data_IF_489657125532
#
_entry.id   IF_489657125532
#
_cell.length_a   1.000
_cell.length_b   1.000
_cell.length_c   1.000
_cell.angle_alpha   90.00
_cell.angle_beta   90.00
_cell.angle_gamma   90.00
#
_symmetry.space_group_name_H-M   'P 1'
#
loop_
_entity.id
_entity.type
_entity.pdbx_description
1 polymer ?
#
# COMPACT_ATOMS: atom_id res chain seq x y z
N UNK A 1 45.09 -26.04 -29.54
CA UNK A 1 43.46 -26.73 -28.69
C UNK A 1 44.50 -26.91 -27.08
N UNK A 2 43.35 -26.18 -25.89
CA UNK A 2 41.88 -25.54 -26.04
C UNK A 2 41.92 -24.96 -25.11
N UNK A 3 41.33 -23.94 -25.06
CA UNK A 3 40.95 -22.61 -24.10
C UNK A 3 41.06 -22.52 -22.97
N UNK A 4 42.18 -21.62 -22.25
CA UNK A 4 42.25 -21.37 -21.23
C UNK A 4 41.32 -19.58 -21.66
N UNK A 5 40.23 -19.20 -22.32
CA UNK A 5 39.77 -18.25 -22.28
C UNK A 5 39.64 -17.58 -20.53
N UNK A 6 40.51 -17.25 -20.02
CA UNK A 6 40.47 -16.44 -18.56
C UNK A 6 39.57 -14.95 -18.82
N UNK A 7 38.22 -15.60 -18.19
CA UNK A 7 37.23 -14.49 -18.48
C UNK A 7 37.21 -13.03 -17.60
N UNK A 8 37.83 -12.09 -18.76
CA UNK A 8 38.30 -11.07 -18.49
C UNK A 8 37.14 -9.82 -17.61
N UNK A 9 36.28 -10.66 -16.79
CA UNK A 9 34.87 -9.54 -16.01
C UNK A 9 35.60 -8.93 -14.53
N UNK A 10 35.96 -8.03 -14.39
CA UNK A 10 35.30 -6.61 -13.80
C UNK A 10 36.26 -7.12 -12.51
N UNK A 11 37.01 -6.09 -12.67
CA UNK A 11 38.12 -6.09 -11.14
C UNK A 11 37.63 -4.32 -10.94
N UNK A 12 36.69 -4.02 -10.21
CA UNK A 12 36.11 -2.90 -9.43
C UNK A 12 36.91 -3.18 -8.31
N UNK A 13 37.30 -1.71 -7.57
CA UNK A 13 37.60 -1.96 -6.23
C UNK A 13 36.97 -1.18 -5.48
N UNK A 14 36.30 -1.65 -4.25
CA UNK A 14 35.60 -1.11 -3.70
C UNK A 14 36.52 0.41 -2.95
N UNK A 15 36.19 1.75 -3.01
CA UNK A 15 36.39 2.98 -2.04
C UNK A 15 35.67 3.60 -2.30
N UNK A 16 36.02 3.81 -0.86
CA UNK A 16 34.99 4.98 -0.32
C UNK A 16 33.07 4.54 -0.29
N UNK A 17 32.70 5.51 -0.81
CA UNK A 17 31.22 4.97 -0.88
C UNK A 17 31.43 4.81 -2.51
N UNK A 18 32.19 4.21 -3.58
CA UNK A 18 32.17 3.47 -4.60
C UNK A 18 32.81 2.74 -4.84
N UNK A 19 33.18 2.58 -6.42
CA UNK A 19 34.09 1.89 -6.93
C UNK A 19 35.05 2.21 -7.57
N UNK A 20 36.46 1.76 -7.91
CA UNK A 20 37.51 2.71 -8.74
C UNK A 20 37.23 1.08 -9.69
N UNK A 21 36.82 1.63 -10.86
CA UNK A 21 36.92 0.89 -12.35
C UNK A 21 38.25 0.39 -12.92
N UNK A 22 38.01 -0.99 -13.64
CA UNK A 22 39.41 -1.73 -14.49
C UNK A 22 40.30 0.21 -14.96
N UNK A 23 39.55 0.96 -15.33
CA UNK A 23 40.06 2.15 -16.46
C UNK A 23 40.34 3.41 -15.28
N UNK A 24 40.37 2.76 -13.98
CA UNK A 24 40.92 4.33 -13.13
C UNK A 24 39.62 5.27 -12.76
N UNK A 25 38.47 5.04 -13.25
CA UNK A 25 37.30 6.09 -12.73
C UNK A 25 36.55 5.31 -11.58
N UNK A 26 36.28 6.90 -10.72
CA UNK A 26 35.77 6.74 -9.87
C UNK A 26 34.16 6.24 -10.39
N UNK A 27 33.42 5.74 -9.61
CA UNK A 27 31.69 5.49 -9.76
C UNK A 27 31.15 5.78 -8.57
N UNK A 28 30.61 6.40 -7.83
CA UNK A 28 30.39 6.75 -6.59
C UNK A 28 28.46 5.96 -6.48
N UNK A 29 28.16 5.42 -5.66
CA UNK A 29 26.69 4.66 -5.23
C UNK A 29 25.99 5.78 -4.27
N UNK A 30 25.19 6.37 -4.76
CA UNK A 30 24.58 7.44 -4.42
C UNK A 30 23.67 6.50 -3.51
N UNK A 31 23.41 7.19 -2.54
CA UNK A 31 22.45 6.45 -1.26
C UNK A 31 20.88 7.45 -1.62
N UNK A 32 19.91 7.03 -1.49
CA UNK A 32 18.75 7.53 -2.21
C UNK A 32 18.38 9.32 -1.94
N UNK A 33 18.79 9.62 -0.60
CA UNK A 33 18.55 10.75 -0.05
C UNK A 33 19.66 12.17 -1.07
N UNK A 34 21.05 11.02 -1.56
CA UNK A 34 21.87 12.22 -2.32
C UNK A 34 21.39 12.06 -3.90
N UNK A 35 20.77 11.20 -3.85
CA UNK A 35 20.10 10.86 -5.65
C UNK A 35 19.20 12.25 -5.24
N UNK A 36 18.25 12.25 -4.62
CA UNK A 36 17.08 13.14 -4.43
C UNK A 36 17.58 14.74 -4.34
N UNK A 37 18.93 14.62 -3.60
CA UNK A 37 19.50 16.12 -3.49
C UNK A 37 20.11 17.07 -4.88
N UNK A 38 20.68 15.70 -4.87
CA UNK A 38 21.37 15.74 -6.46
C UNK A 38 20.17 16.29 -7.59
N UNK A 39 19.50 15.56 -8.17
CA UNK A 39 18.26 15.90 -8.56
C UNK A 39 17.25 17.23 -8.54
N UNK A 40 17.02 17.67 -7.41
CA UNK A 40 17.00 19.01 -6.91
C UNK A 40 17.79 19.84 -7.29
N UNK A 41 18.92 19.89 -7.19
CA UNK A 41 19.76 20.76 -7.58
C UNK A 41 20.59 20.86 -8.66
N UNK A 42 20.11 19.99 -9.27
CA UNK A 42 20.21 19.93 -10.92
C UNK A 42 19.26 20.64 -11.57
N UNK A 43 17.96 20.45 -11.32
CA UNK A 43 16.83 20.53 -11.85
C UNK A 43 15.84 21.76 -11.31
N UNK A 44 16.16 22.33 -9.92
CA UNK A 44 15.56 23.36 -9.04
C UNK A 44 14.26 22.78 -8.21
N UNK A 45 13.66 21.63 -9.00
CA UNK A 45 12.43 21.22 -8.77
C UNK A 45 12.48 19.67 -7.79
N UNK A 46 11.89 19.96 -6.97
CA UNK A 46 11.84 18.88 -5.27
C UNK A 46 11.07 17.49 -6.13
N UNK A 47 12.27 16.32 -6.25
CA UNK A 47 11.81 15.33 -7.29
C UNK A 47 11.26 14.20 -5.83
N UNK A 48 10.03 13.16 -6.47
CA UNK A 48 9.36 12.43 -5.49
C UNK A 48 9.95 10.95 -5.51
N UNK A 49 10.36 10.14 -4.85
CA UNK A 49 10.81 9.21 -4.74
C UNK A 49 9.55 7.98 -5.53
N UNK A 50 9.79 7.53 -6.22
CA UNK A 50 9.27 6.27 -7.03
C UNK A 50 9.44 5.17 -6.37
N UNK A 51 10.90 4.89 -6.32
CA UNK A 51 11.48 3.65 -6.20
C UNK A 51 13.01 3.81 -5.58
N UNK A 52 13.56 2.53 -5.17
CA UNK A 52 15.18 2.79 -5.08
C UNK A 52 16.19 3.44 -6.39
N UNK A 53 16.51 3.89 -6.26
CA UNK A 53 17.13 4.75 -7.64
C UNK A 53 16.31 5.46 -8.70
N UNK A 54 15.10 5.44 -8.28
CA UNK A 54 14.11 5.89 -8.93
C UNK A 54 13.25 7.33 -8.79
N UNK A 55 13.37 8.26 -9.63
CA UNK A 55 12.38 9.30 -8.53
C UNK A 55 11.95 9.79 -9.85
N UNK A 56 10.79 10.50 -9.80
CA UNK A 56 9.76 11.67 -10.70
C UNK A 56 10.06 12.85 -10.35
N UNK A 57 10.17 13.87 -11.28
CA UNK A 57 10.04 15.48 -11.29
C UNK A 57 8.98 15.78 -12.76
N UNK A 58 8.50 17.05 -11.57
CA UNK A 58 7.08 17.19 -12.71
C UNK A 58 7.31 18.91 -12.74
N UNK A 59 6.99 19.03 -13.95
CA UNK A 59 6.90 20.59 -14.79
C UNK A 59 5.64 21.01 -13.71
N UNK A 60 4.74 21.03 -14.35
CA UNK A 60 3.37 21.43 -13.33
C UNK A 60 3.42 20.89 -11.85
N UNK A 61 3.08 22.01 -11.24
CA UNK A 61 2.83 21.46 -9.84
C UNK A 61 1.11 20.87 -9.23
N UNK A 62 0.00 21.43 -10.20
CA UNK A 62 -0.92 20.99 -10.28
C UNK A 62 -0.68 19.36 -10.60
N UNK A 63 -0.37 18.92 -11.56
CA UNK A 63 0.09 16.90 -12.12
C UNK A 63 0.79 16.83 -10.83
N UNK A 64 1.89 17.14 -10.32
CA UNK A 64 2.24 16.67 -9.02
C UNK A 64 1.28 16.53 -8.15
N UNK A 65 0.77 17.50 -7.45
CA UNK A 65 -0.86 17.35 -6.61
C UNK A 65 -1.36 16.37 -6.77
N UNK A 66 -2.14 16.23 -8.15
CA UNK A 66 -2.45 15.22 -8.23
C UNK A 66 -2.40 13.50 -8.34
N UNK A 67 -1.13 13.70 -8.59
CA UNK A 67 -0.39 12.31 -8.82
C UNK A 67 -0.27 11.96 -7.29
N UNK A 68 -0.02 12.71 -6.34
CA UNK A 68 -0.16 12.81 -4.98
C UNK A 68 -0.88 12.24 -4.40
N UNK A 69 -2.15 12.98 -4.36
CA UNK A 69 -3.58 12.76 -4.00
C UNK A 69 -4.04 11.06 -4.26
N UNK A 70 -3.45 10.98 -6.11
CA UNK A 70 -4.23 9.94 -6.60
C UNK A 70 -3.09 8.57 -5.68
N UNK A 71 -2.06 8.79 -5.83
CA UNK A 71 -1.01 7.83 -4.74
C UNK A 71 -1.79 7.17 -3.58
N UNK A 72 -2.26 8.07 -2.95
CA UNK A 72 -2.79 7.81 -1.75
C UNK A 72 -4.17 6.79 -1.40
N UNK A 73 -4.99 7.07 -2.70
CA UNK A 73 -6.77 6.78 -2.16
C UNK A 73 -6.36 5.34 -2.34
N UNK A 74 -7.29 4.80 -1.40
CA UNK A 74 -8.16 3.51 -1.56
C UNK A 74 -8.99 3.32 -3.06
N UNK A 75 -8.48 2.53 -3.85
CA UNK A 75 -8.64 1.82 -4.84
C UNK A 75 -10.21 0.89 -4.31
N UNK A 76 -11.49 1.33 -4.44
CA UNK A 76 -12.70 -0.04 -4.17
C UNK A 76 -12.67 -0.30 -5.10
N UNK A 77 -12.68 -1.72 -5.52
CA UNK A 77 -12.33 -2.91 -6.78
C UNK A 77 -14.49 -3.10 -6.12
N UNK A 78 -14.97 -2.60 -5.13
CA UNK A 78 -16.57 -3.11 -5.10
C UNK A 78 -17.45 -2.60 -6.12
N UNK A 79 -17.32 -3.76 -6.65
CA UNK A 79 -18.62 -4.15 -8.01
C UNK A 79 -19.44 -4.62 -6.91
N UNK A 80 -20.50 -3.59 -5.90
CA UNK A 80 -21.75 -4.09 -5.38
C UNK A 80 -22.58 -4.91 -6.72
N UNK A 81 -23.08 -5.80 -6.14
CA UNK A 81 -23.74 -6.25 -6.84
C UNK A 81 -25.06 -5.47 -6.92
N UNK A 82 -25.50 -4.51 -7.55
CA UNK A 82 -26.39 -3.24 -7.38
C UNK A 82 -28.08 -4.05 -7.66
N UNK A 83 -28.95 -4.08 -6.59
CA UNK A 83 -29.83 -4.31 -6.62
C UNK A 83 -30.50 -3.17 -6.97
N UNK A 84 -30.36 -2.84 -8.41
CA UNK A 84 -31.40 -1.66 -8.91
C UNK A 84 -32.77 -1.86 -9.31
N UNK A 85 -33.70 -1.89 -8.08
CA UNK A 85 -35.18 -1.77 -8.13
C UNK A 85 -35.26 -0.38 -8.61
N UNK A 86 -34.95 0.55 -9.99
CA UNK A 86 -35.00 1.24 -10.61
C UNK A 86 -36.52 1.33 -11.00
N UNK A 87 -37.56 2.43 -10.46
CA UNK A 87 -38.63 2.53 -10.87
C UNK A 87 -38.81 3.22 -11.97
N UNK A 88 -39.89 2.51 -13.13
CA UNK A 88 -39.80 3.08 -14.48
C UNK A 88 -39.70 4.40 -14.57
N UNK A 89 -39.86 5.11 -13.80
CA UNK A 89 -39.61 6.97 -14.34
C UNK A 89 -38.22 7.49 -14.10
N UNK A 90 -37.52 5.93 -13.82
CA UNK A 90 -36.56 6.81 -13.89
C UNK A 90 -35.12 5.37 -15.04
N UNK A 91 -35.79 5.28 -15.59
CA UNK A 91 -35.22 4.14 -17.38
C UNK A 91 -34.81 4.75 -17.85
N UNK A 92 -35.18 5.68 -18.23
CA UNK A 92 -34.89 6.82 -19.66
C UNK A 92 -33.03 7.67 -18.67
N UNK A 93 -33.17 8.07 -17.20
CA UNK A 93 -31.54 8.15 -16.79
C UNK A 93 -30.86 7.76 -15.98
N UNK A 94 -31.42 6.27 -16.45
CA UNK A 94 -30.56 5.32 -15.50
C UNK A 94 -29.06 5.57 -15.95
N UNK A 95 -28.67 5.73 -17.29
CA UNK A 95 -27.10 6.21 -17.71
C UNK A 95 -26.20 6.69 -16.67
N UNK A 96 -27.59 8.11 -17.50
CA UNK A 96 -26.74 9.50 -16.23
C UNK A 96 -26.35 9.42 -15.32
N UNK A 97 -27.18 8.31 -14.69
CA UNK A 97 -27.63 8.30 -12.97
C UNK A 97 -26.35 7.61 -12.25
N UNK A 98 -26.07 6.61 -13.06
CA UNK A 98 -24.93 5.80 -13.12
C UNK A 98 -23.46 6.07 -13.07
N UNK A 99 -23.51 7.24 -13.49
CA UNK A 99 -22.08 7.70 -14.29
C UNK A 99 -22.21 8.83 -12.99
N UNK A 100 -23.33 9.23 -12.65
CA UNK A 100 -23.00 10.34 -11.40
C UNK A 100 -22.76 9.63 -10.15
N UNK A 101 -23.85 8.59 -10.33
CA UNK A 101 -23.15 7.79 -8.62
C UNK A 101 -21.45 7.14 -8.73
N UNK A 102 -21.27 6.48 -9.66
CA UNK A 102 -20.06 6.78 -9.73
C UNK A 102 -19.17 7.67 -9.58
N UNK A 103 -19.55 8.78 -9.95
CA UNK A 103 -18.87 10.40 -9.76
C UNK A 103 -18.76 10.93 -7.91
N UNK A 104 -20.05 10.17 -7.82
CA UNK A 104 -20.07 10.34 -6.21
C UNK A 104 -19.51 9.49 -5.04
N UNK A 105 -19.27 7.78 -5.30
CA UNK A 105 -18.42 7.00 -4.75
C UNK A 105 -17.02 7.41 -4.73
N UNK A 106 -16.18 8.02 -5.88
CA UNK A 106 -15.33 7.58 -6.57
C UNK A 106 -15.02 9.54 -5.47
N UNK A 107 -15.43 10.67 -5.78
CA UNK A 107 -15.67 12.14 -5.21
C UNK A 107 -15.54 12.31 -3.18
N UNK A 108 -16.74 11.03 -2.84
CA UNK A 108 -17.20 10.96 -1.83
C UNK A 108 -18.22 12.22 -1.25
N UNK A 109 -18.19 13.10 -2.34
CA UNK A 109 -19.25 14.56 -2.21
C UNK A 109 -19.98 14.24 -3.59
N UNK A 110 -21.04 14.94 -3.89
CA UNK A 110 -21.43 15.57 -4.77
C UNK A 110 -20.85 16.54 -6.17
N UNK A 111 -20.68 15.97 -7.19
CA UNK A 111 -19.19 16.73 -7.80
C UNK A 111 -19.83 17.61 -8.16
N UNK A 112 -18.95 18.98 -8.63
CA UNK A 112 -19.39 20.16 -9.31
C UNK A 112 -19.41 20.01 -10.68
N UNK A 113 -20.61 21.07 -11.28
CA UNK A 113 -21.04 20.96 -12.92
C UNK A 113 -19.76 20.64 -13.60
N UNK A 114 -18.25 21.41 -13.43
CA UNK A 114 -17.11 21.24 -13.87
C UNK A 114 -16.61 20.07 -13.73
N UNK A 115 -16.44 19.14 -13.09
CA UNK A 115 -16.06 17.59 -12.54
C UNK A 115 -16.88 16.51 -12.76
N UNK A 116 -18.18 16.50 -13.61
CA UNK A 116 -19.27 16.12 -14.61
C UNK A 116 -19.20 16.03 -15.38
N UNK A 117 -18.65 15.02 -16.64
CA UNK A 117 -19.10 15.65 -17.88
C UNK A 117 -20.46 15.47 -18.97
N UNK A 118 -21.53 14.53 -18.21
CA UNK A 118 -23.05 14.53 -18.14
C UNK A 118 -23.24 15.95 -17.71
N UNK A 119 -22.50 16.77 -17.61
CA UNK A 119 -24.20 18.15 -16.57
C UNK A 119 -24.91 17.94 -17.25
N UNK A 120 -25.13 18.55 -18.67
CA UNK A 120 -26.62 19.01 -19.12
C UNK A 120 -27.41 18.07 -19.53
N UNK A 121 -27.15 16.52 -19.56
CA UNK A 121 -27.75 15.59 -19.71
C UNK A 121 -27.72 15.32 -18.38
N UNK A 122 -27.62 15.66 -17.53
CA UNK A 122 -28.03 14.95 -15.91
C UNK A 122 -29.21 16.65 -15.92
N UNK A 123 -28.85 17.67 -15.98
CA UNK A 123 -29.82 18.73 -15.56
C UNK A 123 -30.95 18.57 -16.66
N UNK A 124 -31.21 18.08 -17.96
CA UNK A 124 -32.23 18.19 -18.97
C UNK A 124 -33.20 17.17 -17.97
N UNK A 125 -32.95 15.95 -17.31
CA UNK A 125 -33.32 14.71 -17.41
C UNK A 125 -33.88 14.15 -15.72
N UNK A 126 -32.89 15.16 -14.83
CA UNK A 126 -33.22 15.20 -13.66
C UNK A 126 -32.87 16.08 -12.68
N UNK A 127 -33.27 17.51 -13.70
CA UNK A 127 -33.35 19.08 -12.73
C UNK A 127 -31.97 19.71 -12.48
N UNK A 128 -31.48 19.17 -11.48
CA UNK A 128 -30.14 19.34 -10.58
C UNK A 128 -29.52 18.52 -9.76
N UNK A 129 -27.90 18.70 -9.69
CA UNK A 129 -27.42 17.94 -8.86
C UNK A 129 -27.63 17.40 -7.90
N UNK A 130 -28.21 18.45 -6.83
CA UNK A 130 -29.32 18.34 -5.47
C UNK A 130 -30.35 17.44 -5.46
N UNK A 131 -31.33 17.57 -6.51
CA UNK A 131 -32.34 16.89 -6.98
C UNK A 131 -32.00 15.38 -7.62
N UNK A 132 -31.03 15.16 -7.91
CA UNK A 132 -30.40 13.97 -8.69
C UNK A 132 -30.11 12.83 -7.25
N UNK A 133 -28.88 14.11 -6.40
CA UNK A 133 -28.33 13.31 -5.09
C UNK A 133 -29.62 12.72 -4.12
N UNK A 134 -30.72 13.49 -4.08
CA UNK A 134 -31.61 13.11 -3.36
C UNK A 134 -32.32 11.84 -3.63
N UNK A 135 -32.40 11.79 -5.15
CA UNK A 135 -33.04 10.16 -5.65
C UNK A 135 -32.11 9.03 -5.58
N UNK A 136 -30.42 9.86 -5.15
CA UNK A 136 -29.25 8.93 -5.47
C UNK A 136 -29.23 8.03 -3.59
N UNK A 137 -29.83 9.20 -2.59
CA UNK A 137 -30.09 8.85 -1.26
C UNK A 137 -31.25 8.04 -1.03
N UNK A 138 -32.04 7.46 -1.81
CA UNK A 138 -33.59 6.97 -2.12
C UNK A 138 -32.94 5.41 -2.52
N UNK A 139 -31.98 5.59 -3.65
CA UNK A 139 -31.87 3.84 -4.25
C UNK A 139 -30.74 3.72 -3.80
N UNK A 140 -29.92 4.21 -2.99
CA UNK A 140 -28.80 3.42 -2.45
C UNK A 140 -28.92 3.99 -0.83
N UNK A 141 -28.40 2.90 -0.09
CA UNK A 141 -28.05 2.57 1.49
C UNK A 141 -27.46 4.00 1.82
N UNK A 142 -28.03 5.00 2.84
CA UNK A 142 -27.13 5.92 3.42
C UNK A 142 -25.88 5.51 4.23
N UNK A 143 -25.69 4.63 4.42
CA UNK A 143 -24.22 4.20 5.05
C UNK A 143 -23.25 3.91 4.07
N UNK A 144 -23.93 3.72 2.86
CA UNK A 144 -22.75 3.84 1.65
C UNK A 144 -22.17 5.15 1.10
N UNK A 145 -22.59 6.25 0.99
CA UNK A 145 -22.52 7.12 0.62
C UNK A 145 -21.60 8.11 1.59
N UNK A 146 -22.16 7.88 2.71
CA UNK A 146 -20.96 8.42 4.26
C UNK A 146 -19.91 7.64 4.36
N UNK A 147 -19.78 6.16 3.83
CA UNK A 147 -18.70 5.21 4.22
C UNK A 147 -17.51 5.89 3.23
N UNK A 148 -18.19 6.27 1.22
CA UNK A 148 -17.29 7.04 1.04
C UNK A 148 -16.85 8.25 0.86
N UNK A 149 -17.85 8.81 1.81
CA UNK A 149 -17.49 10.92 2.12
C UNK A 149 -16.15 10.29 3.58
N UNK A 150 -16.37 9.41 4.20
CA UNK A 150 -15.18 9.08 5.04
C UNK A 150 -13.84 8.90 4.28
N UNK A 151 -14.37 7.91 3.60
CA UNK A 151 -12.81 7.53 3.26
C UNK A 151 -12.21 8.44 2.02
N UNK A 152 -12.82 9.42 1.43
CA UNK A 152 -12.27 10.34 0.60
C UNK A 152 -11.13 11.36 1.76
N UNK A 153 -12.23 11.23 2.79
CA UNK A 153 -12.02 12.81 3.62
C UNK A 153 -10.87 12.19 4.47
N UNK A 154 -10.39 10.53 4.43
CA UNK A 154 -9.31 9.61 5.21
C UNK A 154 -8.04 10.29 4.16
N UNK A 155 -8.15 9.77 2.66
CA UNK A 155 -7.25 9.79 1.90
C UNK A 155 -7.06 11.04 1.38
N UNK A 156 -7.50 12.47 1.47
CA UNK A 156 -7.13 13.65 1.51
C UNK A 156 -6.02 13.93 2.91
N UNK A 157 -6.53 13.46 3.98
CA UNK A 157 -5.92 13.59 5.21
C UNK A 157 -4.12 12.87 5.07
N UNK A 158 -4.11 11.98 4.58
CA UNK A 158 -3.03 11.20 4.12
C UNK A 158 -2.27 11.98 3.63
N UNK A 159 -2.97 12.42 2.16
CA UNK A 159 -2.20 13.03 1.11
C UNK A 159 -1.80 14.33 1.46
N UNK A 160 -2.33 15.03 2.64
CA UNK A 160 -1.95 16.25 2.94
C UNK A 160 -1.07 16.20 3.93
N UNK A 161 -0.68 15.34 5.12
CA UNK A 161 0.44 14.79 5.67
C UNK A 161 1.11 14.61 5.31
N UNK A 162 1.47 13.82 4.47
CA UNK A 162 2.74 13.19 3.36
C UNK A 162 3.33 14.88 2.53
N UNK A 163 2.19 15.17 2.21
CA UNK A 163 2.79 16.32 1.25
C UNK A 163 3.52 16.98 2.37
N UNK A 164 3.50 17.14 3.73
CA UNK A 164 4.08 17.97 4.47
C UNK A 164 5.62 18.01 4.16
N UNK A 165 6.17 17.43 3.91
CA UNK A 165 7.69 16.75 3.64
C UNK A 165 8.00 17.58 2.10
N UNK A 166 7.37 17.83 0.93
CA UNK A 166 7.54 18.22 -0.60
C UNK A 166 7.74 19.89 0.04
N UNK A 167 6.83 20.66 1.45
CA UNK A 167 6.24 21.85 1.46
C UNK A 167 4.90 21.97 0.56
N UNK A 168 4.19 21.50 1.07
CA UNK A 168 2.63 22.41 0.75
C UNK A 168 2.12 23.10 -0.20
N UNK A 169 1.94 23.36 -1.32
CA UNK A 169 1.54 24.37 -1.99
C UNK A 169 0.61 25.08 -1.80
N UNK A 170 0.80 26.78 -2.51
CA UNK A 170 -0.56 27.39 -1.71
C UNK A 170 -1.83 27.21 -2.86
N UNK A 171 -3.02 26.92 -2.17
CA UNK A 171 -4.49 26.82 -2.42
C UNK A 171 -4.32 26.57 -3.51
N UNK A 172 -3.91 27.62 -4.34
CA UNK A 172 -4.34 28.13 -5.64
C UNK A 172 -4.05 27.30 -6.72
N UNK A 173 -2.55 26.67 -6.36
CA UNK A 173 -2.03 25.90 -7.17
C UNK A 173 -2.60 24.38 -7.11
N UNK A 174 -3.36 24.15 -6.09
CA UNK A 174 -3.90 22.77 -6.30
C UNK A 174 -4.90 22.29 -7.25
N UNK A 175 -4.85 21.52 -7.94
CA UNK A 175 -6.09 21.09 -8.97
C UNK A 175 -7.67 21.57 -8.13
N UNK A 176 -8.07 22.18 -9.29
CA UNK A 176 -9.70 22.40 -8.88
C UNK A 176 -10.72 21.62 -8.04
N UNK A 177 -10.24 20.10 -8.53
CA UNK A 177 -10.94 18.65 -7.65
C UNK A 177 -10.93 18.74 -5.84
N UNK A 178 -9.23 18.90 -5.82
CA UNK A 178 -8.77 19.49 -4.62
C UNK A 178 -9.15 20.71 -3.82
N UNK A 179 -9.41 21.61 -4.78
CA UNK A 179 -10.08 23.06 -3.37
C UNK A 179 -11.21 22.74 -3.78
N UNK A 180 -12.15 22.39 -4.27
CA UNK A 180 -13.30 21.63 -3.56
C UNK A 180 -13.16 20.71 -2.42
N UNK A 181 -12.60 19.84 -2.63
CA UNK A 181 -12.55 18.85 -1.52
C UNK A 181 -12.23 19.79 -0.09
N UNK A 182 -10.92 20.72 -0.27
CA UNK A 182 -11.03 21.21 0.90
C UNK A 182 -11.83 22.12 1.49
N UNK A 183 -12.33 22.67 0.72
CA UNK A 183 -13.83 23.49 0.77
C UNK A 183 -14.65 22.64 1.74
N UNK A 184 -15.31 21.61 1.18
CA UNK A 184 -16.81 20.49 1.35
C UNK A 184 -16.68 20.10 2.37
N UNK A 185 -15.10 18.92 2.73
CA UNK A 185 -14.68 18.39 3.57
C UNK A 185 -14.25 19.01 5.39
N UNK A 186 -13.47 20.03 5.10
CA UNK A 186 -12.72 20.88 6.22
C UNK A 186 -12.92 22.44 6.19
N UNK A 187 -13.54 22.64 5.62
CA UNK A 187 -14.36 24.29 5.59
C UNK A 187 -12.90 24.90 4.86
N UNK A 188 -12.02 24.66 5.08
CA UNK A 188 -10.66 25.58 4.19
C UNK A 188 -9.73 24.71 4.08
N UNK A 189 -8.44 25.59 3.29
CA UNK A 189 -7.14 24.45 3.21
C UNK A 189 -6.75 24.33 4.47
N UNK A 190 -6.47 25.70 5.26
CA UNK A 190 -5.79 25.69 6.71
C UNK A 190 -5.86 25.04 7.61
N UNK A 191 -7.41 24.50 7.64
CA UNK A 191 -7.53 23.55 8.62
C UNK A 191 -7.71 22.00 8.08
N UNK A 192 -7.80 21.83 7.08
CA UNK A 192 -7.23 20.63 6.32
C UNK A 192 -5.70 20.07 6.54
N UNK A 193 -5.14 21.21 6.54
CA UNK A 193 -3.69 21.30 6.75
C UNK A 193 -3.57 20.94 8.03
N UNK A 194 -3.91 21.55 9.11
CA UNK A 194 -4.19 21.45 10.64
C UNK A 194 -4.21 20.52 11.26
N UNK A 195 -5.06 19.86 10.36
CA UNK A 195 -5.86 18.05 11.00
C UNK A 195 -5.36 17.09 10.21
N UNK A 196 -4.41 17.33 9.28
CA UNK A 196 -3.26 16.59 8.97
C UNK A 196 -2.06 16.32 9.38
N UNK A 197 -1.74 17.55 9.95
CA UNK A 197 -0.86 17.46 10.72
C UNK A 197 -0.86 17.15 12.31
N UNK A 198 -1.86 17.57 12.68
CA UNK A 198 -1.87 16.70 14.09
C UNK A 198 -1.98 15.22 13.69
N UNK A 199 -2.44 14.70 13.26
CA UNK A 199 -2.36 12.88 12.19
C UNK A 199 -0.82 12.89 12.70
N UNK A 200 -0.43 13.68 11.82
CA UNK A 200 1.51 13.66 11.35
C UNK A 200 2.19 13.51 12.70
N UNK A 201 1.91 14.51 13.17
CA UNK A 201 2.51 14.49 14.61
C UNK A 201 1.64 13.13 15.88
N UNK A 202 0.72 12.60 15.99
CA UNK A 202 0.49 11.52 16.22
C UNK A 202 1.29 10.05 15.64
N UNK A 203 1.68 10.44 14.63
CA UNK A 203 2.33 8.98 14.18
C UNK A 203 3.61 8.86 14.95
N UNK A 204 4.41 10.02 15.66
CA UNK A 204 5.84 9.62 16.63
C UNK A 204 5.28 8.87 17.42
N UNK A 205 4.26 9.10 18.22
CA UNK A 205 3.54 8.47 19.60
C UNK A 205 3.48 7.03 19.40
N UNK A 206 4.63 5.96 20.03
CA UNK A 206 4.21 4.97 19.98
C UNK A 206 2.84 4.01 20.37
N UNK A 207 2.60 4.67 20.71
CA UNK A 207 1.21 4.31 21.65
C UNK A 207 -0.12 4.22 20.44
N UNK A 208 -0.07 5.07 19.95
CA UNK A 208 -1.06 5.74 19.27
C UNK A 208 -0.98 4.94 17.39
N UNK A 209 0.45 4.57 17.70
CA UNK A 209 0.51 3.33 16.56
C UNK A 209 0.17 1.83 17.01
N UNK A 210 0.65 1.57 18.42
CA UNK A 210 0.13 0.08 19.09
C UNK A 210 -1.63 0.27 18.55
N UNK A 211 -2.31 0.98 19.17
CA UNK A 211 -4.08 1.05 19.14
C UNK A 211 -4.14 0.60 17.99
N UNK A 212 -3.77 1.84 16.76
CA UNK A 212 -4.18 1.63 15.71
C UNK A 212 -4.04 0.31 15.18
N UNK A 213 -3.03 -0.56 15.47
CA UNK A 213 -2.81 -1.79 15.28
C UNK A 213 -3.53 -2.62 15.68
N UNK A 214 -3.71 -2.60 16.59
CA UNK A 214 -4.95 -2.92 17.86
C UNK A 214 -6.03 -3.07 16.77
N UNK A 215 -6.51 -2.07 16.51
CA UNK A 215 -7.34 -2.03 16.00
C UNK A 215 -8.04 -2.32 14.42
N UNK A 216 -6.75 -2.76 14.34
CA UNK A 216 -6.60 -2.84 12.53
C UNK A 216 -7.63 -3.75 12.10
N UNK A 217 -8.86 -3.96 11.10
CA UNK A 217 -9.80 -5.07 10.77
C UNK A 217 -8.68 -6.19 9.55
N UNK A 218 -7.61 -5.58 9.19
CA UNK A 218 -6.61 -5.91 8.22
C UNK A 218 -5.40 -6.53 8.54
N UNK A 219 -4.83 -7.79 8.02
CA UNK A 219 -3.80 -7.27 8.87
C UNK A 219 -3.05 -8.95 9.92
N UNK A 220 -2.35 -9.23 10.07
CA UNK A 220 -1.59 -10.11 10.96
C UNK A 220 -1.16 -9.18 12.27
N UNK A 221 -1.89 -9.46 12.83
CA UNK A 221 -1.63 -8.60 14.40
C UNK A 221 -0.77 -10.08 15.36
N UNK A 222 0.79 -9.54 15.50
CA UNK A 222 1.97 -9.92 16.78
C UNK A 222 1.95 -9.02 17.50
N UNK A 223 2.57 -9.39 18.67
CA UNK A 223 3.17 -8.83 19.89
C UNK A 223 3.82 -7.33 19.52
N UNK A 224 4.43 -7.49 18.27
CA UNK A 224 5.50 -6.01 18.29
C UNK A 224 4.61 -5.51 16.81
N UNK A 225 4.20 -6.77 16.56
CA UNK A 225 4.11 -5.83 14.84
C UNK A 225 2.83 -6.37 13.92
N UNK A 226 2.47 -5.32 13.48
CA UNK A 226 1.33 -5.71 12.45
C UNK A 226 1.68 -6.06 10.82
N UNK A 227 1.24 -7.24 10.50
CA UNK A 227 1.93 -7.10 8.71
C UNK A 227 0.91 -7.51 7.70
N UNK A 228 0.96 -6.84 6.69
CA UNK A 228 -0.31 -6.33 5.65
C UNK A 228 0.10 -6.92 4.66
N UNK A 229 -0.32 -6.91 4.15
CA UNK A 229 0.22 -7.16 1.79
C UNK A 229 -0.34 -5.87 1.30
N UNK A 230 0.74 -5.62 0.71
CA UNK A 230 0.91 -4.55 -0.07
C UNK A 230 -0.12 -3.42 -0.74
N UNK A 231 -1.24 -4.21 -1.46
CA UNK A 231 -2.48 -4.05 -2.50
C UNK A 231 -3.68 -3.75 -1.39
N UNK A 232 -3.05 -3.96 0.32
CA UNK A 232 -4.13 -3.29 1.12
C UNK A 232 -4.08 -2.23 2.22
N UNK A 233 -2.89 -1.39 2.09
CA UNK A 233 -1.99 -0.64 2.51
C UNK A 233 -3.12 0.58 2.92
N UNK A 234 -3.94 1.20 2.09
CA UNK A 234 -5.33 2.01 1.72
C UNK A 234 -6.59 1.38 2.58
N UNK A 235 -6.43 0.18 3.11
CA UNK A 235 -7.94 -0.46 3.95
C UNK A 235 -7.22 -0.39 5.42
N UNK A 236 -5.95 0.55 5.67
CA UNK A 236 -5.76 0.74 7.27
C UNK A 236 -5.75 2.08 7.68
N UNK A 237 -6.19 2.69 8.77
CA UNK A 237 -6.14 3.56 9.32
C UNK A 237 -5.19 4.74 8.93
N UNK A 238 -5.90 5.73 8.72
CA UNK A 238 -5.00 7.02 8.35
C UNK A 238 -3.85 7.16 8.83
N UNK A 239 -3.96 7.06 9.97
CA UNK A 239 -2.49 7.17 11.04
C UNK A 239 -0.80 5.77 10.35
N UNK A 240 -1.76 5.00 10.29
CA UNK A 240 -0.89 3.45 9.93
C UNK A 240 -0.03 3.77 8.49
N UNK A 241 -1.61 4.63 7.75
CA UNK A 241 -0.96 4.42 6.26
C UNK A 241 0.00 6.10 6.18
N UNK A 242 -0.08 6.92 7.24
CA UNK A 242 0.73 7.69 7.28
C UNK A 242 1.90 7.54 7.56
N UNK A 243 2.13 6.26 8.57
CA UNK A 243 3.30 5.99 9.10
C UNK A 243 4.50 4.89 8.09
N UNK A 244 3.00 4.07 7.61
CA UNK A 244 3.78 3.42 5.82
C UNK A 244 4.02 4.85 4.53
N UNK A 245 3.55 5.53 4.49
CA UNK A 245 3.91 6.66 3.67
C UNK A 245 5.05 7.61 4.01
N UNK A 246 5.38 7.63 5.72
CA UNK A 246 6.73 8.00 5.94
C UNK A 246 8.01 7.29 5.61
N UNK A 247 7.82 5.70 5.00
CA UNK A 247 8.87 5.34 5.07
C UNK A 247 8.59 5.16 3.23
N UNK A 248 7.14 5.01 2.83
CA UNK A 248 7.43 5.22 1.29
C UNK A 248 8.40 6.64 0.70
N UNK A 249 8.30 7.92 1.39
CA UNK A 249 8.66 8.97 0.89
C UNK A 249 10.18 9.38 1.47
N UNK A 250 10.59 8.28 1.83
CA UNK A 250 12.11 7.85 2.29
C UNK A 250 13.21 6.55 1.09
N UNK A 251 12.15 5.74 1.24
CA UNK A 251 12.58 4.55 0.25
C UNK A 251 12.40 4.69 -1.25
N UNK A 252 10.55 5.29 -1.86
CA UNK A 252 9.83 4.84 -2.66
C UNK A 252 8.96 3.31 -2.59
N UNK A 253 9.27 3.38 -3.78
CA UNK A 253 8.30 2.52 -3.86
C UNK A 253 9.10 0.85 -4.09
N UNK A 254 8.81 -0.23 -2.94
CA UNK A 254 9.86 -1.41 -3.72
C UNK A 254 8.46 -2.31 -4.22
N UNK A 255 8.98 -2.75 -5.75
CA UNK A 255 7.53 -3.29 -6.10
C UNK A 255 7.65 -5.08 -5.90
N UNK A 256 9.11 -5.47 -5.55
CA UNK A 256 8.89 -6.15 -5.34
C UNK A 256 8.15 -7.14 -3.67
N UNK A 257 7.87 -6.25 -3.50
CA UNK A 257 7.80 -6.27 -1.13
C UNK A 257 6.32 -6.96 -1.63
N UNK A 258 5.65 -7.43 -1.77
CA UNK A 258 4.43 -8.14 -1.42
C UNK A 258 3.67 -7.84 0.43
N UNK A 259 4.50 -8.31 1.45
CA UNK A 259 4.00 -7.20 2.74
C UNK A 259 4.85 -6.46 3.26
N UNK A 260 3.87 -5.64 4.23
CA UNK A 260 4.57 -4.53 4.88
C UNK A 260 4.62 -5.21 6.69
N UNK A 261 5.09 -4.39 6.75
CA UNK A 261 5.18 -5.15 8.48
C UNK A 261 5.44 -3.62 8.62
N UNK A 262 4.76 -3.25 10.26
CA UNK A 262 4.55 -2.20 10.79
C UNK A 262 5.01 -2.34 12.34
N UNK A 263 6.53 -1.76 12.50
CA UNK A 263 6.69 -2.01 14.12
C UNK A 263 6.20 -1.55 14.91
N UNK A 264 5.14 -2.03 16.34
CA UNK A 264 4.27 -1.32 16.81
C UNK A 264 4.79 -0.25 17.84
N UNK A 265 6.15 -0.50 17.97
CA UNK A 265 6.53 0.34 19.40
C UNK A 265 8.51 0.54 19.32
N UNK A 266 8.43 0.30 17.79
CA UNK A 266 10.28 0.56 17.43
C UNK A 266 10.50 1.95 16.26
N UNK A 267 9.33 2.36 16.05
CA UNK A 267 9.38 3.68 14.82
C UNK A 267 10.20 3.47 13.23
N UNK A 268 9.77 2.08 12.94
CA UNK A 268 10.33 1.02 11.70
C UNK A 268 9.23 1.24 11.16
N UNK A 269 8.95 0.58 9.73
CA UNK A 269 8.63 -0.26 9.06
C UNK A 269 10.02 -0.99 7.93
N UNK A 270 9.20 -2.26 7.69
CA UNK A 270 9.71 -3.67 7.11
C UNK A 270 9.06 -3.87 5.67
N UNK A 271 9.28 -3.83 4.68
CA UNK A 271 8.96 -4.37 3.21
C UNK A 271 9.69 -5.72 3.12
N UNK A 272 8.77 -6.66 2.73
CA UNK A 272 9.26 -7.80 3.24
C UNK A 272 8.68 -8.55 1.66
N UNK A 273 9.69 -9.20 0.81
CA UNK A 273 9.59 -9.95 -0.47
C UNK A 273 10.03 -11.41 -0.55
N UNK A 274 8.64 -12.10 -0.77
CA UNK A 274 8.13 -13.26 -1.15
C UNK A 274 7.89 -13.34 -2.44
N UNK A 275 8.92 -13.83 -3.50
CA UNK A 275 8.60 -14.02 -4.89
C UNK A 275 7.62 -15.13 -5.12
N UNK A 276 7.46 -16.47 -4.46
CA UNK A 276 6.23 -17.24 -4.87
C UNK A 276 5.38 -16.97 -3.56
N UNK A 277 5.15 -15.82 -3.45
CA UNK A 277 4.06 -15.59 -2.31
C UNK A 277 2.91 -16.20 -3.10
N UNK A 278 2.41 -16.01 -4.37
CA UNK A 278 0.97 -16.46 -4.54
C UNK A 278 1.36 -18.40 -4.86
N UNK A 279 2.29 -18.78 -5.23
CA UNK A 279 2.86 -19.94 -6.07
C UNK A 279 2.80 -21.11 -4.59
N UNK A 280 3.74 -20.68 -3.19
CA UNK A 280 3.75 -21.96 -2.45
C UNK A 280 3.14 -21.79 -1.54
N UNK A 281 2.59 -22.57 -0.70
CA UNK A 281 2.32 -22.53 0.52
C UNK A 281 2.65 -21.54 1.50
N UNK A 282 3.93 -21.83 1.96
CA UNK A 282 5.21 -21.04 2.61
C UNK A 282 6.20 -20.99 1.86
N UNK A 283 5.88 -19.39 1.39
CA UNK A 283 7.05 -18.90 0.21
C UNK A 283 8.43 -18.67 1.25
N UNK A 284 9.58 -18.42 1.44
CA UNK A 284 10.90 -18.19 1.51
C UNK A 284 10.86 -16.70 1.30
N UNK A 285 10.90 -15.90 2.50
CA UNK A 285 11.74 -14.81 2.66
C UNK A 285 12.95 -14.63 1.71
N UNK A 286 12.70 -14.01 0.68
CA UNK A 286 13.58 -13.36 -0.32
C UNK A 286 14.98 -12.01 0.48
N UNK A 287 13.65 -11.50 0.88
CA UNK A 287 14.79 -10.07 1.31
C UNK A 287 13.63 -9.21 1.95
N UNK A 288 14.43 -8.46 3.07
CA UNK A 288 13.46 -7.87 3.90
C UNK A 288 14.35 -6.31 3.59
N UNK A 289 13.75 -5.32 3.24
CA UNK A 289 14.44 -3.36 3.26
C UNK A 289 13.63 -2.65 4.78
N UNK A 290 14.15 -2.34 5.43
CA UNK A 290 13.97 -1.97 6.84
C UNK A 290 13.86 0.02 6.81
N UNK A 291 13.17 0.52 7.09
CA UNK A 291 13.38 2.00 7.11
C UNK A 291 12.89 2.34 8.67
N UNK A 292 14.07 3.10 9.15
CA UNK A 292 14.10 3.83 10.14
C UNK A 292 13.55 5.47 10.22
N UNK A 293 12.12 5.41 10.57
CA UNK A 293 12.08 6.50 10.45
C UNK A 293 12.33 7.67 11.55
N UNK A 294 13.19 7.40 12.95
CA UNK A 294 13.70 8.46 13.38
C UNK A 294 15.20 8.82 13.03
N UNK A 295 15.83 7.28 12.56
CA UNK A 295 16.97 7.99 11.94
C UNK A 295 17.19 8.07 10.36
N UNK A 296 16.09 8.26 9.80
CA UNK A 296 16.28 7.89 8.77
C UNK A 296 16.57 7.14 7.88
N UNK A 297 17.38 5.51 8.40
CA UNK A 297 18.57 4.80 7.72
C UNK A 297 17.26 3.98 7.45
N UNK A 298 17.87 3.52 6.13
CA UNK A 298 17.52 2.18 5.50
C UNK A 298 18.74 1.25 5.41
N UNK A 299 17.83 -0.16 5.85
CA UNK A 299 18.73 -1.06 6.20
C UNK A 299 18.19 -2.49 5.07
N UNK A 300 18.74 -3.32 4.27
CA UNK A 300 18.64 -4.08 3.09
C UNK A 300 19.49 -5.67 3.79
N UNK A 301 18.21 -5.84 3.72
CA UNK A 301 18.98 -7.82 4.50
C UNK A 301 18.52 -9.24 3.10
N UNK A 302 19.42 -9.75 2.72
CA UNK A 302 18.56 -10.77 1.51
C UNK A 302 18.82 -12.23 2.21
N UNK A 303 17.68 -13.17 2.48
CA UNK A 303 18.15 -14.45 2.42
C UNK A 303 17.70 -15.27 1.28
N UNK A 304 17.89 -15.04 0.07
CA UNK A 304 18.52 -15.34 -0.87
C UNK A 304 19.31 -16.52 -0.69
N UNK A 305 19.06 -17.77 -0.99
CA UNK A 305 20.13 -18.70 -0.87
C UNK A 305 20.55 -19.34 0.08
N UNK A 306 19.56 -18.68 1.51
CA UNK A 306 19.76 -19.31 2.62
C UNK A 306 19.53 -20.62 2.65
N UNK A 307 19.95 -21.71 3.39
CA UNK A 307 19.33 -22.79 3.51
C UNK A 307 18.21 -23.15 4.26
N UNK A 308 18.04 -22.31 5.58
CA UNK A 308 17.03 -22.31 6.72
C UNK A 308 16.42 -20.70 6.30
N UNK A 309 15.52 -20.35 5.27
CA UNK A 309 14.79 -18.58 5.60
C UNK A 309 13.71 -18.83 6.53
N UNK A 310 13.86 -17.61 6.38
CA UNK A 310 12.32 -17.44 7.35
C UNK A 310 11.50 -17.60 5.86
N UNK A 311 10.07 -18.53 6.64
CA UNK A 311 8.84 -18.36 5.83
C UNK A 311 7.55 -17.69 6.54
N UNK A 312 6.45 -17.81 5.70
CA UNK A 312 5.26 -17.03 5.69
C UNK A 312 4.41 -18.08 6.10
N UNK A 313 3.51 -18.18 6.89
CA UNK A 313 2.54 -18.79 7.26
C UNK A 313 1.13 -18.10 7.83
N UNK A 314 -0.44 -18.54 7.50
CA UNK A 314 -0.98 -17.67 7.96
C UNK A 314 -1.54 -16.85 6.51
N UNK A 315 -1.32 -17.05 5.33
CA UNK A 315 -1.67 -16.03 3.95
C UNK A 315 -2.41 -15.51 3.94
N UNK A 316 -3.83 -16.07 4.47
CA UNK A 316 -5.23 -15.46 4.23
C UNK A 316 -5.62 -13.61 5.40
N UNK A 317 -4.15 -14.13 6.70
CA UNK A 317 -4.87 -13.29 7.65
C UNK A 317 -4.03 -11.87 7.05
N UNK A 318 -3.06 -11.89 6.03
CA UNK A 318 -2.65 -10.67 5.26
C UNK A 318 -3.65 -9.84 4.13
N UNK A 319 -4.22 -10.66 3.62
CA UNK A 319 -5.10 -10.48 2.46
C UNK A 319 -6.60 -9.94 2.96
N UNK A 320 -7.74 -9.70 1.74
CA UNK A 320 -8.77 -9.49 1.85
C UNK A 320 -9.62 -10.26 1.68
N UNK A 321 -10.66 -11.09 1.82
CA UNK A 321 -11.79 -12.21 0.95
C UNK A 321 -11.94 -11.90 -0.77
N UNK A 322 -11.40 -10.91 -1.16
CA UNK A 322 -11.20 -10.75 -2.33
C UNK A 322 -10.32 -10.73 -3.14
N UNK A 323 -9.18 -11.20 -2.62
CA UNK A 323 -7.80 -11.62 -2.94
C UNK A 323 -8.10 -13.22 -3.68
N UNK A 324 -7.38 -13.38 -4.99
CA UNK A 324 -7.95 -14.32 -5.57
C UNK A 324 -7.53 -16.08 -5.24
N UNK A 325 -6.77 -16.16 -4.39
CA UNK A 325 -6.33 -17.32 -3.78
C UNK A 325 -6.77 -17.31 -1.91
N UNK A 326 -7.69 -15.95 -1.89
CA UNK A 326 -8.03 -15.79 -0.18
C UNK A 326 -8.28 -17.54 0.26
N UNK A 327 -9.60 -17.95 -0.27
CA UNK A 327 -10.09 -19.22 -0.06
C UNK A 327 -9.40 -20.40 0.02
N UNK A 328 -8.05 -20.35 -0.95
CA UNK A 328 -7.05 -21.66 -0.67
C UNK A 328 -6.11 -21.67 0.39
N UNK A 329 -5.97 -20.20 0.50
CA UNK A 329 -5.20 -20.25 1.82
C UNK A 329 -5.84 -20.26 3.02
N UNK A 330 -6.88 -19.80 2.80
CA UNK A 330 -7.98 -20.16 4.72
C UNK A 330 -8.32 -21.63 4.59
N UNK A 331 -8.62 -22.29 3.61
CA UNK A 331 -8.56 -23.96 3.71
C UNK A 331 -7.42 -24.65 3.60
N UNK A 332 -6.30 -24.22 3.66
CA UNK A 332 -4.84 -24.74 4.11
C UNK A 332 -4.69 -24.40 5.51
N UNK A 333 -5.11 -23.06 6.06
CA UNK A 333 -4.32 -22.59 7.69
C UNK A 333 -5.63 -23.32 8.33
N UNK A 334 -6.68 -23.16 8.15
CA UNK A 334 -7.86 -24.35 9.06
C UNK A 334 -7.35 -25.59 9.16
N UNK A 335 -6.58 -25.95 8.05
CA UNK A 335 -6.57 -27.23 8.41
C UNK A 335 -4.83 -27.96 9.05
N UNK A 336 -4.37 -26.82 8.95
CA UNK A 336 -2.95 -26.53 10.13
C UNK A 336 -3.11 -26.28 11.40
N UNK A 337 -4.51 -26.17 11.09
CA UNK A 337 -4.80 -25.41 12.75
C UNK A 337 -5.04 -27.10 13.84
N UNK A 338 -6.43 -26.99 12.82
CA UNK A 338 -7.12 -28.80 13.13
C UNK A 338 -6.48 -29.48 13.61
N UNK A 339 -4.98 -30.13 13.05
CA UNK A 339 -3.95 -30.68 13.03
C UNK A 339 -2.92 -30.64 14.59
N UNK A 340 -3.05 -29.19 14.47
CA UNK A 340 -1.97 -28.22 15.53
C UNK A 340 -0.35 -28.33 15.15
N UNK A 341 -0.11 -27.91 13.83
CA UNK A 341 0.91 -27.94 13.09
C UNK A 341 1.28 -26.28 13.32
N UNK A 342 -0.03 -25.13 13.85
CA UNK A 342 0.43 -23.97 14.31
C UNK A 342 0.44 -23.81 15.08
N UNK A 343 0.58 -24.69 16.09
CA UNK A 343 0.23 -24.38 18.36
C UNK A 343 1.66 -24.53 18.40
N UNK A 344 2.38 -23.28 18.72
CA UNK A 344 3.66 -23.06 19.83
C UNK A 344 4.15 -22.67 18.81
N UNK A 345 4.23 -21.07 18.62
CA UNK A 345 4.53 -20.23 16.99
C UNK A 345 6.23 -20.34 17.34
N UNK A 346 6.64 -20.56 18.43
CA UNK A 346 7.83 -20.58 18.55
C UNK A 346 8.79 -22.16 17.11
N UNK A 347 9.43 -21.66 16.59
CA UNK A 347 9.98 -22.30 15.85
C UNK A 347 9.46 -22.69 14.44
N UNK A 348 8.31 -22.60 14.29
CA UNK A 348 7.78 -22.48 12.83
C UNK A 348 8.40 -21.60 11.77
N UNK A 349 8.58 -20.43 12.35
CA UNK A 349 8.96 -18.96 11.23
C UNK A 349 10.01 -19.75 10.12
N UNK A 350 10.73 -20.89 9.99
CA UNK A 350 12.16 -21.29 9.64
C UNK A 350 12.01 -22.37 9.19
N UNK A 351 11.97 -22.27 7.52
CA UNK A 351 11.56 -23.65 6.55
C UNK A 351 12.23 -24.84 7.49
N UNK A 352 13.73 -25.00 7.96
CA UNK A 352 13.47 -26.22 8.41
C UNK A 352 12.90 -27.44 9.82
N UNK A 353 12.55 -26.35 10.35
CA UNK A 353 12.09 -26.74 11.38
C UNK A 353 10.74 -26.99 11.05
N UNK A 354 10.33 -25.61 10.26
CA UNK A 354 8.47 -26.57 9.35
C UNK A 354 8.72 -27.49 8.88
N UNK A 355 9.16 -28.34 7.45
CA UNK A 355 9.67 -29.69 7.65
C UNK A 355 9.88 -30.55 8.23
N UNK A 356 10.30 -30.12 9.57
CA UNK A 356 10.73 -31.32 10.41
C UNK A 356 9.38 -30.97 11.37
N UNK A 357 8.50 -30.30 11.70
CA UNK A 357 7.57 -30.36 12.06
C UNK A 357 6.66 -31.45 11.15
N UNK A 358 6.42 -31.22 10.06
CA UNK A 358 5.49 -31.71 9.43
C UNK A 358 5.74 -33.01 9.34
N UNK A 359 7.23 -33.83 9.49
CA UNK A 359 8.11 -34.66 9.17
C UNK A 359 7.33 -35.87 10.49
N UNK A 360 7.62 -34.99 11.90
CA UNK A 360 7.14 -35.57 12.95
C UNK A 360 5.73 -35.99 13.18
N UNK A 361 5.00 -35.17 12.43
CA UNK A 361 3.31 -35.43 12.39
C UNK A 361 2.75 -36.31 11.74
N UNK A 362 3.82 -36.55 10.40
CA UNK A 362 3.22 -37.48 9.36
C UNK A 362 2.35 -36.85 7.90
N UNK A 363 2.67 -35.74 8.58
CA UNK A 363 2.54 -34.98 6.63
C UNK A 363 3.47 -34.03 5.75
N UNK A 364 2.82 -34.30 4.48
CA UNK A 364 3.54 -32.81 3.75
C UNK A 364 2.88 -32.18 3.21
N UNK A 365 3.42 -31.03 2.80
CA UNK A 365 2.46 -30.15 1.81
C UNK A 365 2.92 -30.55 0.03
N UNK A 366 1.59 -29.97 -0.82
CA UNK A 366 1.42 -30.73 -1.73
C UNK A 366 1.07 -29.10 -2.71
N UNK A 367 1.58 -28.37 -2.79
CA UNK A 367 1.22 -27.22 -3.53
C UNK A 367 0.59 -26.23 -2.49
N UNK A 368 -0.56 -26.28 -1.84
CA UNK A 368 -1.49 -25.40 -0.92
C UNK A 368 -2.67 -26.23 -0.21
N UNK A 369 -2.32 -27.75 -0.67
CA UNK A 369 -2.72 -28.65 0.41
C UNK A 369 -1.79 -29.48 1.13
N UNK A 370 -2.52 -30.16 2.68
CA UNK A 370 -1.69 -31.50 3.22
C UNK A 370 -1.87 -32.16 2.40
N UNK A 371 -1.15 -33.27 2.54
CA UNK A 371 -0.76 -34.69 2.26
C UNK A 371 -0.41 -35.49 3.19
N UNK A 372 -0.88 -36.93 3.66
CA UNK A 372 -0.73 -37.58 4.46
C UNK A 372 0.59 -38.15 3.81
N UNK A 373 1.66 -38.13 4.66
CA UNK A 373 2.78 -39.09 4.00
C UNK A 373 2.09 -40.69 4.03
N UNK A 374 2.39 -41.14 3.04
CA UNK A 374 2.38 -42.33 3.00
C UNK A 374 3.19 -43.40 3.43
N UNK A 375 3.27 -44.04 4.42
CA UNK A 375 4.10 -45.06 4.68
C UNK A 375 4.92 -45.97 3.63
N UNK A 376 5.73 -45.51 3.27
CA UNK A 376 6.31 -46.95 2.30
C UNK A 376 7.11 -47.78 3.36
N UNK A 377 6.43 -49.02 3.74
CA UNK A 377 6.82 -50.36 4.29
C UNK A 377 8.17 -50.16 3.69
#
# INVERSE_FOLDING_TARGET
MTDKETNRATYAVKHGDGIITSRGTFQKFYTQIELKDFIKKTLGNEPISAGLGVAYVFRDEADKQLFLATRVRRINYDIYKRPILLEDRYREAKEVLEKFVKKIEYLGRIPKEDEFEATEVLKAKLGSFTKAFKLVKHIFPDNLIEQRREQRINDLLVYLALSHFQSRPPFELLPKTLQYDMRIFFGSYSKACERADELLFQIGKPEAIDIACQQSKIGKLLPDDLYVHRNYIEHLYPILRIYVGCAQVLVGEIEDANIVKIHRHTGKVSYLTYSDFDKKAHPALDEVITVYLRTLEIRKRSYKGSENPPILHRKETFVLPDYLQYEKFKKLTDKEEELGLLDNSSGIGFRKQWEERLLQRGYKIRGHQLAIRGHYT
#
